data_IF_442126256458
#
_entry.id   IF_442126256458
#
_cell.length_a   1.000
_cell.length_b   1.000
_cell.length_c   1.000
_cell.angle_alpha   90.00
_cell.angle_beta   90.00
_cell.angle_gamma   90.00
#
_symmetry.space_group_name_H-M   'P 1'
#
loop_
_entity.id
_entity.type
_entity.pdbx_description
1 polymer ?
#
# COMPACT_ATOMS: atom_id res chain seq x y z
N UNK A 1 0.60 -32.72 -8.02
CA UNK A 1 -0.11 -31.06 -7.35
C UNK A 1 0.77 -30.91 -6.05
N UNK A 2 1.55 -29.88 -6.22
CA UNK A 2 2.33 -29.29 -4.78
C UNK A 2 1.39 -29.08 -3.51
N UNK A 3 1.26 -29.73 -2.69
CA UNK A 3 0.49 -29.70 -1.04
C UNK A 3 0.29 -28.24 -0.33
N UNK A 4 0.23 -27.62 -1.43
CA UNK A 4 0.28 -25.91 -0.66
C UNK A 4 -1.62 -25.84 -1.11
N UNK A 5 -2.47 -25.42 -0.54
CA UNK A 5 -3.83 -25.39 -0.18
C UNK A 5 -4.15 -23.67 -1.01
N UNK A 6 -4.85 -23.59 -1.79
CA UNK A 6 -5.25 -23.04 -3.13
C UNK A 6 -5.45 -21.51 -2.44
N UNK A 7 -6.38 -21.35 -1.15
CA UNK A 7 -5.93 -20.28 -0.09
C UNK A 7 -4.94 -20.03 0.36
N UNK A 8 -3.63 -20.77 0.73
CA UNK A 8 -2.57 -20.29 1.04
C UNK A 8 -2.04 -19.50 0.20
N UNK A 9 -1.70 -20.17 -1.10
CA UNK A 9 -1.28 -19.28 -2.57
C UNK A 9 -1.61 -18.11 -2.97
N UNK A 10 -3.17 -17.78 -2.54
CA UNK A 10 -3.98 -16.64 -2.68
C UNK A 10 -4.24 -15.50 -1.79
N UNK A 11 -3.81 -16.29 -0.64
CA UNK A 11 -3.40 -15.53 0.69
C UNK A 11 -1.94 -14.76 0.86
N UNK A 12 -1.00 -15.71 0.13
CA UNK A 12 0.39 -15.17 0.33
C UNK A 12 -0.13 -14.39 -1.08
N UNK A 13 -0.37 -14.56 -2.45
CA UNK A 13 -0.27 -13.88 -3.50
C UNK A 13 -0.81 -12.07 -2.98
N UNK A 14 -2.26 -12.17 -2.66
CA UNK A 14 -2.89 -11.21 -1.41
C UNK A 14 -1.91 -10.60 -0.25
N UNK A 15 -1.20 -10.86 0.07
CA UNK A 15 -0.01 -9.86 1.19
C UNK A 15 0.72 -9.53 0.44
N UNK A 16 1.78 -10.59 -0.58
CA UNK A 16 2.83 -10.45 -0.92
C UNK A 16 2.58 -9.30 -2.36
N UNK A 17 1.64 -9.60 -3.22
CA UNK A 17 1.20 -8.92 -4.39
C UNK A 17 0.58 -7.63 -3.74
N UNK A 18 -0.33 -7.20 -3.16
CA UNK A 18 -0.86 -5.63 -3.01
C UNK A 18 0.43 -5.30 -2.22
N UNK A 19 1.11 -5.82 -1.19
CA UNK A 19 2.09 -5.29 -0.42
C UNK A 19 3.44 -4.48 -1.62
N UNK A 20 3.71 -5.54 -2.43
CA UNK A 20 4.82 -4.69 -3.83
C UNK A 20 4.24 -4.03 -4.39
N UNK A 21 2.44 -4.14 -4.43
CA UNK A 21 2.37 -2.79 -5.47
C UNK A 21 1.81 -1.62 -4.59
N UNK A 22 1.67 -1.75 -3.23
CA UNK A 22 1.32 -0.30 -2.85
C UNK A 22 3.30 0.14 -2.70
N UNK A 23 4.24 -0.32 -2.66
CA UNK A 23 5.74 -0.11 -2.40
C UNK A 23 5.85 0.26 -3.64
N UNK A 24 5.54 0.15 -4.69
CA UNK A 24 5.46 0.12 -6.23
C UNK A 24 4.87 2.06 -6.24
N UNK A 25 3.37 2.08 -5.50
CA UNK A 25 3.14 3.16 -5.42
C UNK A 25 3.39 4.20 -5.37
N UNK A 26 4.46 4.00 -3.64
CA UNK A 26 5.17 5.05 -3.05
C UNK A 26 6.32 5.37 -4.08
N UNK A 27 6.73 4.37 -4.66
CA UNK A 27 8.07 4.90 -5.32
C UNK A 27 7.53 5.79 -6.66
N UNK A 28 6.53 5.69 -7.28
CA UNK A 28 5.80 6.54 -8.23
C UNK A 28 5.63 7.66 -7.83
N UNK A 29 4.90 7.72 -6.63
CA UNK A 29 4.78 9.43 -5.88
C UNK A 29 5.99 10.13 -5.74
N UNK A 30 7.32 9.05 -4.96
CA UNK A 30 8.53 10.53 -5.01
C UNK A 30 8.95 10.35 -6.49
N UNK A 31 9.01 9.76 -7.07
CA UNK A 31 9.13 10.10 -8.41
C UNK A 31 8.47 11.26 -9.22
N UNK A 32 7.08 11.21 -9.28
CA UNK A 32 6.32 12.25 -9.52
C UNK A 32 6.11 13.84 -8.68
N UNK A 33 6.66 13.82 -7.03
CA UNK A 33 7.36 14.70 -7.14
C UNK A 33 8.54 15.27 -6.80
N UNK A 34 9.46 14.82 -7.07
CA UNK A 34 10.29 14.82 -8.22
C UNK A 34 10.23 16.01 -9.66
N UNK A 35 9.57 15.08 -10.84
CA UNK A 35 9.47 15.43 -11.45
C UNK A 35 8.28 16.55 -12.04
N UNK A 36 7.18 16.91 -10.66
CA UNK A 36 6.92 18.03 -10.61
C UNK A 36 7.19 18.66 -10.00
N UNK A 37 8.72 18.90 -9.75
CA UNK A 37 9.32 19.93 -8.76
C UNK A 37 8.37 20.74 -7.44
N UNK A 38 8.33 19.44 -7.23
CA UNK A 38 7.22 20.16 -6.01
C UNK A 38 8.43 20.19 -4.68
N UNK A 39 8.50 21.66 -4.22
CA UNK A 39 9.35 22.22 -3.13
C UNK A 39 9.30 21.17 -1.90
N UNK A 40 9.87 21.67 -0.89
CA UNK A 40 9.83 20.77 0.31
C UNK A 40 8.51 20.66 0.83
N UNK A 41 7.56 21.82 0.67
CA UNK A 41 6.05 21.33 1.34
C UNK A 41 4.98 20.94 0.32
N UNK A 42 5.53 20.99 -1.07
CA UNK A 42 4.78 20.35 -1.87
C UNK A 42 5.16 19.03 -1.95
N UNK A 43 6.46 18.58 -1.85
CA UNK A 43 6.56 17.15 -1.85
C UNK A 43 6.04 16.53 -0.24
N UNK A 44 5.76 17.30 0.68
CA UNK A 44 5.10 16.87 1.96
C UNK A 44 4.16 16.38 1.84
N UNK A 45 3.14 17.73 1.29
CA UNK A 45 1.48 17.32 0.76
C UNK A 45 1.70 16.20 -0.08
N UNK A 46 1.96 16.40 -0.72
CA UNK A 46 2.13 15.02 -1.98
C UNK A 46 2.01 14.08 -1.31
N UNK A 47 2.67 13.77 -0.48
CA UNK A 47 3.13 12.52 0.03
C UNK A 47 2.28 12.08 0.96
N UNK A 48 1.75 13.22 1.85
CA UNK A 48 0.79 13.22 3.16
C UNK A 48 -0.73 12.60 2.78
N UNK A 49 -1.19 13.26 1.41
CA UNK A 49 -2.38 12.79 0.95
C UNK A 49 -2.43 11.60 0.14
N UNK A 50 -1.28 11.35 -0.72
CA UNK A 50 -1.70 10.58 -1.67
C UNK A 50 -1.10 8.96 -0.80
N UNK A 51 -0.20 8.98 0.37
CA UNK A 51 -0.23 7.97 1.38
C UNK A 51 -1.22 7.93 2.38
N UNK A 52 -2.01 9.22 2.20
CA UNK A 52 -3.41 8.87 3.20
C UNK A 52 -4.38 7.58 2.60
N UNK A 53 -4.46 7.13 1.22
CA UNK A 53 -4.96 6.03 0.64
C UNK A 53 -4.77 4.62 1.37
N UNK A 54 -3.23 4.52 1.62
CA UNK A 54 -2.53 3.19 1.77
C UNK A 54 -2.72 3.23 3.43
N UNK A 55 -2.75 4.58 4.31
CA UNK A 55 -3.17 4.49 5.60
C UNK A 55 -4.80 3.88 6.12
N UNK A 56 -5.94 4.83 5.47
CA UNK A 56 -7.08 3.63 5.18
C UNK A 56 -7.14 3.10 4.96
N UNK A 57 -6.07 1.84 4.05
CA UNK A 57 -6.11 0.67 3.74
C UNK A 57 -5.48 -0.31 4.82
N UNK A 58 -4.73 0.32 5.75
CA UNK A 58 -4.31 -0.25 6.62
C UNK A 58 -4.87 -0.02 7.74
N UNK A 59 -5.90 1.10 8.41
CA UNK A 59 -6.41 1.31 9.68
C UNK A 59 -7.81 0.59 8.94
N UNK A 60 -8.76 0.07 7.95
CA UNK A 60 -9.32 -0.73 7.70
C UNK A 60 -8.82 -2.21 7.89
N UNK A 61 -8.10 -2.99 7.63
CA UNK A 61 -6.95 -3.44 7.42
C UNK A 61 -6.93 -4.37 8.99
N UNK A 62 -6.66 -3.51 9.82
CA UNK A 62 -6.47 -3.70 11.54
C UNK A 62 -7.74 -3.43 12.15
N UNK A 63 -8.70 -2.38 11.88
CA UNK A 63 -10.26 -2.60 12.39
C UNK A 63 -11.18 -3.40 12.12
N UNK A 64 -10.43 -4.17 11.18
CA UNK A 64 -11.03 -5.60 10.53
C UNK A 64 -10.66 -6.70 11.48
N UNK A 65 -9.26 -6.64 11.35
CA UNK A 65 -8.24 -7.70 12.27
C UNK A 65 -8.66 -7.85 13.66
N UNK A 66 -9.48 -6.24 14.00
CA UNK A 66 -9.60 -6.44 15.75
C UNK A 66 -11.21 -6.56 15.90
N UNK A 67 -12.05 -5.99 14.96
CA UNK A 67 -13.44 -6.14 14.94
C UNK A 67 -14.39 -7.43 14.59
N UNK A 68 -13.73 -8.43 13.42
CA UNK A 68 -14.37 -9.59 13.04
C UNK A 68 -13.78 -10.17 14.21
N UNK A 69 -14.80 -11.14 14.53
CA UNK A 69 -15.16 -11.85 15.09
C UNK A 69 -14.45 -13.29 14.89
#
# INVERSE_FOLDING_TARGET
MFGYTEEQIAEFGMTFGVGGFILFMLFVIWRLARDSQAGRFGTFILFFVLAFGILGFVAKSILQAILAP
#
